data_IF_217286277507
#
_entry.id   IF_217286277507
#
_cell.length_a   1.000
_cell.length_b   1.000
_cell.length_c   1.000
_cell.angle_alpha   90.00
_cell.angle_beta   90.00
_cell.angle_gamma   90.00
#
_symmetry.space_group_name_H-M   'P 1'
#
loop_
_entity.id
_entity.type
_entity.pdbx_description
1 polymer ?
#
# COMPACT_ATOMS: atom_id res chain seq x y z
N UNK A 1 -18.61 12.73 -43.55
CA UNK A 1 -19.73 12.49 -42.31
C UNK A 1 -19.34 13.06 -41.05
N UNK A 2 -19.08 13.99 -40.99
CA UNK A 2 -18.57 14.63 -39.19
C UNK A 2 -18.97 14.36 -37.99
N UNK A 3 -18.84 12.94 -37.16
CA UNK A 3 -19.49 12.85 -36.37
C UNK A 3 -19.63 13.84 -35.07
N UNK A 4 -19.69 15.22 -34.76
CA UNK A 4 -19.82 15.62 -33.58
C UNK A 4 -20.15 15.20 -32.56
N UNK A 5 -19.51 14.57 -31.41
CA UNK A 5 -19.44 14.28 -30.38
C UNK A 5 -19.86 15.19 -29.68
N UNK A 6 -21.40 15.81 -29.14
CA UNK A 6 -21.21 17.12 -28.18
C UNK A 6 -20.39 15.87 -26.77
N UNK A 7 -19.53 16.49 -26.48
CA UNK A 7 -19.07 16.41 -25.03
C UNK A 7 -20.38 17.40 -24.35
N UNK A 8 -20.89 16.93 -23.45
CA UNK A 8 -21.99 17.80 -22.75
C UNK A 8 -21.05 17.75 -21.23
N UNK A 9 -20.64 19.08 -21.28
CA UNK A 9 -20.22 19.80 -20.04
C UNK A 9 -20.82 19.43 -18.93
N UNK A 10 -20.73 18.67 -17.88
CA UNK A 10 -21.50 18.10 -16.86
C UNK A 10 -20.49 19.22 -15.71
N UNK A 11 -21.44 20.08 -15.00
CA UNK A 11 -21.67 21.11 -14.23
C UNK A 11 -21.04 20.12 -13.19
N UNK A 12 -19.79 21.18 -12.38
CA UNK A 12 -18.55 20.21 -11.81
C UNK A 12 -19.61 20.38 -10.19
N UNK A 13 -20.82 21.17 -10.22
CA UNK A 13 -21.64 20.55 -9.37
C UNK A 13 -22.40 19.03 -9.18
N UNK A 14 -23.12 19.02 -10.49
CA UNK A 14 -23.57 17.50 -10.83
C UNK A 14 -23.21 16.62 -10.98
N UNK A 15 -21.29 16.78 -10.72
CA UNK A 15 -20.24 16.29 -10.71
C UNK A 15 -19.91 15.31 -9.36
N UNK A 16 -19.69 16.69 -8.47
CA UNK A 16 -19.94 16.46 -6.72
C UNK A 16 -20.87 15.82 -6.81
N UNK A 17 -22.10 16.07 -6.77
CA UNK A 17 -23.38 15.43 -6.22
C UNK A 17 -23.50 14.08 -7.00
N UNK A 18 -23.07 13.86 -7.80
CA UNK A 18 -22.86 12.53 -8.60
C UNK A 18 -22.18 11.85 -8.03
N UNK A 19 -20.61 12.43 -7.29
CA UNK A 19 -20.02 11.73 -6.65
C UNK A 19 -20.21 10.76 -5.04
N UNK A 20 -21.30 12.07 -4.70
CA UNK A 20 -22.37 12.34 -3.11
C UNK A 20 -22.75 10.85 -2.97
N UNK A 21 -23.77 10.88 -4.06
CA UNK A 21 -24.74 9.86 -4.16
C UNK A 21 -24.02 8.38 -4.90
N UNK A 22 -22.82 8.25 -4.99
CA UNK A 22 -22.33 6.90 -5.15
C UNK A 22 -21.21 6.71 -4.23
N UNK A 23 -21.11 7.41 -3.65
CA UNK A 23 -20.33 7.06 -2.27
C UNK A 23 -21.41 6.78 -0.85
N UNK A 24 -22.97 7.12 -1.19
CA UNK A 24 -23.62 7.04 -0.64
C UNK A 24 -24.27 5.53 -0.71
N UNK A 25 -24.63 4.69 -1.66
CA UNK A 25 -24.93 3.51 -2.34
C UNK A 25 -23.72 2.85 -1.96
N UNK A 26 -22.61 3.13 -2.26
CA UNK A 26 -21.55 2.08 -2.39
C UNK A 26 -21.79 1.71 -0.40
N UNK A 27 -21.37 2.76 0.14
CA UNK A 27 -21.73 2.66 2.16
C UNK A 27 -22.80 1.44 1.99
N UNK A 28 -24.16 2.18 1.46
CA UNK A 28 -25.29 1.41 1.93
C UNK A 28 -25.43 -0.05 1.64
N UNK A 29 -24.51 -0.21 0.30
CA UNK A 29 -24.43 -1.87 -0.23
C UNK A 29 -23.25 -2.43 0.77
N UNK A 30 -22.73 -1.96 0.82
CA UNK A 30 -21.43 -2.33 1.74
C UNK A 30 -21.70 -2.50 3.34
N UNK A 31 -22.84 -1.90 3.71
CA UNK A 31 -23.30 -2.43 5.20
C UNK A 31 -24.64 -3.31 4.96
N UNK A 32 -25.07 -3.55 4.11
CA UNK A 32 -26.21 -4.14 4.05
C UNK A 32 -25.56 -6.06 3.94
N UNK A 33 -24.35 -5.92 3.13
CA UNK A 33 -23.29 -7.02 2.79
C UNK A 33 -23.04 -7.38 4.14
N UNK A 34 -22.21 -6.57 5.46
CA UNK A 34 -21.85 -6.86 6.15
C UNK A 34 -23.20 -7.34 7.28
N UNK A 35 -24.45 -6.57 7.13
CA UNK A 35 -25.58 -7.08 7.77
C UNK A 35 -25.67 -8.49 7.24
N UNK A 36 -25.73 -9.13 6.16
CA UNK A 36 -25.96 -10.12 5.63
C UNK A 36 -25.38 -11.67 5.71
N UNK A 37 -24.01 -10.79 6.36
CA UNK A 37 -22.86 -11.72 6.98
C UNK A 37 -22.22 -11.83 8.26
N UNK A 38 -22.95 -11.07 9.00
CA UNK A 38 -23.23 -11.35 10.01
C UNK A 38 -21.97 -10.06 11.05
N UNK A 39 -21.24 -9.38 9.85
CA UNK A 39 -20.17 -8.03 9.98
C UNK A 39 -20.52 -6.80 10.83
N UNK A 40 -21.81 -6.43 11.04
CA UNK A 40 -22.42 -4.98 11.35
C UNK A 40 -21.57 -4.75 12.62
N UNK A 41 -20.88 -5.62 13.49
CA UNK A 41 -20.42 -5.16 14.38
C UNK A 41 -18.89 -4.17 13.68
N UNK A 42 -18.14 -4.30 12.96
CA UNK A 42 -16.90 -4.25 12.44
C UNK A 42 -17.02 -2.53 11.75
N UNK A 43 -18.71 -2.13 11.58
CA UNK A 43 -19.09 -1.04 10.97
C UNK A 43 -19.02 0.32 12.38
N UNK A 44 -19.13 -0.71 13.59
CA UNK A 44 -19.17 0.31 14.57
C UNK A 44 -17.80 0.45 15.52
N UNK A 45 -16.82 -0.27 15.09
CA UNK A 45 -15.62 -0.12 15.49
C UNK A 45 -14.95 0.82 14.98
N UNK A 46 -14.91 1.88 14.10
CA UNK A 46 -14.40 3.30 13.80
C UNK A 46 -14.95 3.79 15.00
N UNK A 47 -15.87 3.72 15.55
CA UNK A 47 -16.35 4.74 16.83
C UNK A 47 -15.60 4.72 18.13
N UNK A 48 -14.99 3.87 18.20
CA UNK A 48 -14.29 3.15 19.21
C UNK A 48 -12.40 4.29 19.11
N UNK A 49 -11.96 4.33 20.34
CA UNK A 49 -11.19 5.35 20.76
C UNK A 49 -9.70 5.21 19.05
N UNK A 50 -9.85 4.16 18.99
CA UNK A 50 -8.44 3.84 18.42
C UNK A 50 -9.09 3.06 16.79
N UNK A 51 -10.80 3.39 16.43
CA UNK A 51 -11.29 2.88 14.77
C UNK A 51 -10.53 1.84 14.89
N UNK A 52 -10.08 1.65 13.27
CA UNK A 52 -9.68 0.48 13.16
C UNK A 52 -7.67 -0.02 12.90
N UNK A 53 -7.26 1.08 13.52
CA UNK A 53 -5.85 0.80 14.26
C UNK A 53 -5.60 -0.19 15.12
N UNK A 54 -5.06 -1.66 14.62
CA UNK A 54 -4.39 -2.37 15.84
C UNK A 54 -3.90 -2.12 17.14
N UNK A 55 -3.85 -2.67 18.26
CA UNK A 55 -3.72 -2.86 19.12
C UNK A 55 -2.44 -3.60 19.68
N UNK A 56 -1.44 -2.66 19.44
CA UNK A 56 -0.45 -3.70 19.13
C UNK A 56 0.59 -3.26 20.97
N UNK A 57 0.40 -4.41 21.85
CA UNK A 57 0.56 -4.88 23.51
C UNK A 57 2.26 -5.19 23.16
N UNK A 58 3.16 -5.04 22.91
CA UNK A 58 4.37 -5.80 23.12
C UNK A 58 5.36 -5.37 23.95
N UNK A 59 6.35 -5.90 24.72
CA UNK A 59 6.94 -4.73 25.17
C UNK A 59 8.23 -4.28 24.60
N UNK A 60 8.79 -3.15 24.73
CA UNK A 60 10.16 -3.09 23.99
C UNK A 60 9.98 -2.56 22.56
N UNK A 61 8.46 -2.60 22.08
CA UNK A 61 7.84 -1.88 20.79
C UNK A 61 7.13 -0.79 21.20
N UNK A 62 7.33 0.29 19.72
CA UNK A 62 6.71 1.17 19.95
C UNK A 62 5.13 0.94 20.05
N UNK A 63 4.26 1.78 20.44
CA UNK A 63 3.17 1.96 20.58
C UNK A 63 2.49 1.90 19.35
N UNK A 64 0.96 1.64 18.85
CA UNK A 64 0.08 1.55 17.85
C UNK A 64 0.55 3.57 17.49
N UNK A 65 0.34 3.87 18.13
CA UNK A 65 0.18 5.53 18.33
C UNK A 65 1.93 5.87 17.46
N UNK A 66 2.86 5.55 18.01
CA UNK A 66 4.18 6.40 17.77
C UNK A 66 4.87 5.44 16.10
N UNK A 67 3.87 4.29 16.22
CA UNK A 67 4.08 3.75 14.86
C UNK A 67 3.10 4.42 13.45
N UNK A 68 1.75 5.12 13.98
CA UNK A 68 1.26 5.70 13.11
C UNK A 68 1.58 6.81 12.80
N UNK A 69 2.54 7.62 13.76
CA UNK A 69 3.21 8.95 13.28
C UNK A 69 4.51 8.78 12.50
N UNK A 70 5.44 7.74 13.20
CA UNK A 70 6.65 7.20 12.04
C UNK A 70 5.47 6.90 10.87
N UNK A 71 5.12 6.76 10.20
CA UNK A 71 4.12 6.87 9.38
C UNK A 71 3.69 7.53 8.53
N UNK A 72 3.05 8.48 9.30
CA UNK A 72 2.43 9.86 8.74
C UNK A 72 3.60 10.56 8.41
N UNK A 73 4.53 10.78 9.13
CA UNK A 73 6.00 11.33 8.82
C UNK A 73 6.92 11.20 7.60
N UNK A 74 6.58 9.55 7.77
CA UNK A 74 7.78 8.41 6.97
C UNK A 74 6.64 9.11 5.20
N UNK A 75 5.97 9.12 4.87
CA UNK A 75 4.61 9.01 4.29
C UNK A 75 4.77 10.90 3.94
N UNK A 76 5.07 11.94 4.49
CA UNK A 76 5.09 13.17 3.71
C UNK A 76 6.48 13.60 3.43
N UNK A 77 7.18 12.34 4.00
CA UNK A 77 8.17 12.88 3.10
C UNK A 77 8.74 12.10 1.65
N UNK A 78 8.42 11.04 2.55
CA UNK A 78 8.31 10.12 0.72
C UNK A 78 7.54 10.63 -0.20
N UNK A 79 6.54 11.22 -0.43
CA UNK A 79 5.93 11.83 -1.26
C UNK A 79 6.36 13.23 -1.73
N UNK A 80 7.22 13.40 -1.44
CA UNK A 80 8.35 14.53 -2.26
C UNK A 80 9.52 13.71 -2.81
N UNK A 81 10.12 12.66 -2.54
CA UNK A 81 10.98 11.61 -2.83
C UNK A 81 10.70 10.84 -4.03
N UNK A 82 9.42 10.58 -3.81
CA UNK A 82 8.34 9.38 -4.68
C UNK A 82 8.23 10.20 -6.18
N UNK A 83 8.26 11.34 -6.33
CA UNK A 83 7.74 12.15 -7.42
C UNK A 83 8.84 12.48 -8.17
N UNK A 84 10.12 12.69 -7.58
CA UNK A 84 11.45 12.59 -8.47
C UNK A 84 11.82 11.39 -9.89
N UNK A 85 12.51 11.68 -10.79
CA UNK A 85 12.53 10.77 -11.97
C UNK A 85 13.24 10.04 -11.34
N UNK A 86 14.38 10.03 -11.19
CA UNK A 86 15.59 9.21 -10.81
C UNK A 86 14.65 8.00 -9.88
N UNK A 87 13.63 8.67 -8.87
CA UNK A 87 12.69 7.50 -7.75
C UNK A 87 11.62 6.44 -8.81
N UNK A 88 11.17 7.53 -9.38
CA UNK A 88 9.30 7.39 -9.97
C UNK A 88 9.95 6.20 -10.76
N UNK A 89 10.82 5.96 -11.59
CA UNK A 89 11.45 4.79 -12.84
C UNK A 89 11.95 3.47 -12.00
N UNK A 90 11.60 2.45 -11.90
CA UNK A 90 11.62 0.94 -11.26
C UNK A 90 11.90 0.00 -12.52
N UNK A 91 13.18 -0.41 -12.25
CA UNK A 91 13.80 -1.53 -13.05
C UNK A 91 13.13 -3.03 -12.95
N UNK A 92 12.06 -3.34 -13.57
CA UNK A 92 11.50 -4.58 -13.15
C UNK A 92 12.11 -5.42 -14.31
N UNK A 93 12.36 -6.64 -13.17
CA UNK A 93 12.71 -7.97 -14.25
C UNK A 93 11.32 -9.13 -14.66
N UNK A 94 11.09 -9.65 -15.78
CA UNK A 94 9.79 -10.12 -15.98
C UNK A 94 9.84 -11.62 -16.34
N UNK A 95 11.11 -11.86 -16.59
CA UNK A 95 12.04 -12.89 -17.10
C UNK A 95 11.84 -13.89 -16.20
N UNK A 96 12.08 -14.27 -15.16
CA UNK A 96 11.69 -15.54 -14.07
C UNK A 96 10.60 -16.31 -14.14
N UNK A 97 10.83 -17.59 -14.77
CA UNK A 97 10.16 -18.77 -14.78
C UNK A 97 9.46 -19.05 -13.46
N UNK A 98 8.67 -19.76 -13.09
CA UNK A 98 8.03 -20.24 -12.35
C UNK A 98 8.79 -21.48 -11.43
N UNK A 99 9.20 -21.31 -10.27
CA UNK A 99 10.00 -21.90 -9.43
C UNK A 99 9.30 -23.20 -9.33
N UNK A 100 8.00 -23.56 -9.05
CA UNK A 100 7.31 -24.46 -8.31
C UNK A 100 6.84 -25.70 -9.72
N UNK A 101 7.12 -24.98 -10.94
CA UNK A 101 6.11 -25.58 -12.53
C UNK A 101 7.43 -25.41 -12.98
N UNK A 102 8.00 -26.98 -13.88
CA UNK A 102 8.68 -26.44 -15.12
C UNK A 102 7.69 -26.71 -16.00
N UNK A 103 8.26 -25.81 -17.26
CA UNK A 103 7.65 -25.14 -18.21
C UNK A 103 6.50 -24.34 -17.89
N UNK A 104 6.01 -23.86 -17.48
CA UNK A 104 4.79 -22.64 -16.98
C UNK A 104 5.90 -21.63 -17.19
N UNK A 105 5.80 -20.86 -18.46
CA UNK A 105 6.18 -19.53 -18.78
C UNK A 105 4.90 -18.79 -18.39
N UNK A 106 4.92 -17.47 -17.85
CA UNK A 106 3.91 -16.87 -17.09
C UNK A 106 3.34 -15.93 -18.71
N UNK A 107 2.08 -16.65 -19.32
CA UNK A 107 1.36 -16.48 -19.92
C UNK A 107 0.58 -15.57 -19.68
N UNK A 108 0.65 -14.22 -19.58
CA UNK A 108 -0.74 -13.03 -18.90
C UNK A 108 -1.95 -13.27 -20.00
N UNK A 109 -3.13 -14.03 -19.61
CA UNK A 109 -4.01 -14.51 -20.69
C UNK A 109 -5.32 -13.20 -20.68
N UNK A 110 -5.08 -12.59 -19.71
CA UNK A 110 -6.17 -11.63 -19.31
C UNK A 110 -5.47 -9.97 -19.79
N UNK A 111 -5.58 -9.33 -20.83
CA UNK A 111 -4.96 -7.47 -21.12
C UNK A 111 -5.40 -6.67 -19.69
N UNK A 112 -6.45 -6.83 -19.06
CA UNK A 112 -6.85 -5.54 -18.02
C UNK A 112 -5.47 -6.28 -16.46
N UNK A 113 -5.23 -7.53 -16.29
CA UNK A 113 -3.69 -7.97 -14.94
C UNK A 113 -2.74 -8.21 -15.58
N UNK A 114 -1.97 -7.63 -16.82
CA UNK A 114 -1.39 -8.04 -17.73
C UNK A 114 -0.39 -6.70 -18.09
N UNK A 115 -0.52 -5.28 -17.94
CA UNK A 115 -0.31 -4.06 -18.29
C UNK A 115 0.36 -3.87 -17.37
N UNK A 116 1.28 -3.47 -16.57
CA UNK A 116 2.55 -2.71 -16.34
C UNK A 116 2.71 -1.38 -17.15
N UNK A 117 2.20 -0.36 -17.41
CA UNK A 117 2.53 0.33 -18.23
C UNK A 117 3.61 1.55 -18.35
N UNK A 118 4.58 0.54 -19.16
CA UNK A 118 5.83 1.30 -19.57
C UNK A 118 5.44 2.46 -20.84
N UNK A 119 5.85 3.56 -20.88
CA UNK A 119 5.61 4.81 -21.74
C UNK A 119 6.78 4.95 -22.35
N UNK A 120 7.64 3.63 -24.05
CA UNK A 120 8.91 3.95 -24.05
C UNK A 120 9.51 5.85 -24.26
N UNK A 121 8.23 6.46 -24.72
CA UNK A 121 8.90 7.70 -24.94
C UNK A 121 8.72 9.06 -23.79
N UNK A 122 8.16 8.58 -22.79
CA UNK A 122 8.07 8.88 -21.17
C UNK A 122 9.84 8.51 -20.77
N UNK A 123 10.18 7.60 -20.89
CA UNK A 123 11.21 6.48 -20.27
C UNK A 123 12.47 7.36 -20.35
N UNK A 124 12.63 8.13 -21.13
CA UNK A 124 14.17 8.86 -21.46
C UNK A 124 14.69 9.33 -19.99
N UNK A 125 13.81 9.47 -18.83
CA UNK A 125 14.23 10.01 -17.50
C UNK A 125 15.07 8.64 -17.62
N UNK A 126 16.16 9.06 -17.12
CA UNK A 126 17.48 7.76 -16.45
C UNK A 126 17.37 7.55 -14.92
N UNK A 127 17.34 6.32 -14.77
CA UNK A 127 17.78 5.60 -13.57
C UNK A 127 18.91 6.02 -13.22
N UNK A 128 19.22 7.16 -12.50
CA UNK A 128 20.76 7.48 -12.79
C UNK A 128 21.76 7.41 -13.98
N UNK A 129 21.14 8.27 -14.58
CA UNK A 129 22.04 8.02 -15.83
C UNK A 129 22.31 6.56 -16.68
N UNK A 130 21.44 5.57 -16.66
CA UNK A 130 21.14 4.27 -16.92
C UNK A 130 20.28 3.96 -18.36
N UNK A 131 21.16 4.44 -19.35
CA UNK A 131 20.15 4.33 -20.81
C UNK A 131 19.17 3.29 -21.20
N UNK A 132 20.10 1.85 -20.79
CA UNK A 132 19.74 1.00 -21.49
C UNK A 132 19.54 -0.21 -20.74
N UNK A 133 18.40 -0.83 -20.83
CA UNK A 133 17.97 -2.20 -20.14
C UNK A 133 19.39 -3.35 -19.95
N UNK A 134 20.19 -3.07 -20.97
CA UNK A 134 21.14 -3.90 -21.26
C UNK A 134 22.43 -3.61 -19.91
N UNK A 135 22.68 -2.02 -19.83
CA UNK A 135 23.40 -1.87 -18.53
C UNK A 135 23.20 -1.89 -17.32
N UNK A 136 21.90 -2.40 -16.99
CA UNK A 136 21.39 -2.95 -16.05
C UNK A 136 21.65 -4.16 -15.75
N UNK A 137 22.17 -5.09 -17.06
CA UNK A 137 22.44 -6.53 -17.11
C UNK A 137 24.15 -6.58 -17.36
N UNK A 138 24.95 -5.55 -17.00
CA UNK A 138 26.25 -5.93 -17.28
C UNK A 138 27.41 -6.27 -15.55
N UNK A 139 26.45 -6.17 -14.94
CA UNK A 139 27.09 -6.72 -13.69
C UNK A 139 26.53 -8.32 -12.59
N UNK A 140 26.17 -8.92 -13.53
CA UNK A 140 26.39 -10.59 -13.24
C UNK A 140 26.34 -11.06 -14.52
N UNK A 141 28.01 -11.99 -14.26
CA UNK A 141 28.26 -12.93 -15.32
C UNK A 141 27.19 -14.38 -15.16
N UNK A 142 26.10 -13.96 -15.51
CA UNK A 142 25.07 -15.05 -16.03
C UNK A 142 23.96 -14.41 -17.01
N UNK A 143 24.04 -15.41 -17.54
CA UNK A 143 23.44 -15.34 -19.17
C UNK A 143 22.61 -13.93 -19.41
N UNK A 144 22.28 -14.10 -20.76
CA UNK A 144 21.99 -12.85 -21.88
C UNK A 144 20.66 -12.55 -21.66
N UNK A 145 19.58 -13.35 -21.21
CA UNK A 145 18.37 -13.40 -21.70
C UNK A 145 17.54 -12.39 -20.51
N UNK A 146 17.92 -11.73 -19.42
CA UNK A 146 16.95 -10.96 -18.65
C UNK A 146 16.80 -9.92 -19.11
N UNK A 147 15.52 -9.93 -19.75
CA UNK A 147 14.90 -8.34 -20.01
C UNK A 147 14.49 -7.70 -18.98
N UNK A 148 15.07 -6.78 -18.59
CA UNK A 148 14.31 -5.80 -17.61
C UNK A 148 13.73 -4.62 -18.33
N UNK A 149 12.47 -4.78 -17.66
CA UNK A 149 11.15 -3.39 -18.20
C UNK A 149 12.08 -2.57 -17.14
N UNK A 150 11.59 -0.93 -17.40
CA UNK A 150 11.29 0.31 -17.03
C UNK A 150 9.92 0.57 -16.28
N UNK A 151 9.39 0.73 -15.51
CA UNK A 151 8.22 1.14 -15.14
C UNK A 151 8.26 2.13 -14.21
N UNK A 152 6.69 2.99 -14.61
CA UNK A 152 6.57 3.67 -13.98
C UNK A 152 5.77 3.73 -12.52
N UNK A 153 5.97 4.41 -11.47
CA UNK A 153 5.99 3.77 -10.33
C UNK A 153 4.62 4.71 -9.96
N UNK A 154 4.36 6.00 -11.07
CA UNK A 154 2.96 6.61 -10.54
C UNK A 154 1.92 6.30 -11.07
N UNK A 155 2.08 5.83 -12.63
CA UNK A 155 1.41 4.94 -13.69
C UNK A 155 0.78 3.56 -13.00
N UNK A 156 1.64 3.22 -11.92
CA UNK A 156 1.37 1.84 -11.44
C UNK A 156 1.25 1.53 -10.39
N UNK A 157 0.43 2.06 -9.21
CA UNK A 157 0.13 1.74 -8.23
C UNK A 157 -0.17 0.62 -7.04
N UNK A 158 0.27 0.48 -6.26
CA UNK A 158 -0.34 -0.99 -5.75
C UNK A 158 -2.28 -0.70 -5.76
N UNK A 159 -2.96 -1.72 -6.49
CA UNK A 159 -4.10 -1.38 -6.42
C UNK A 159 -4.84 -3.77 -6.91
N UNK A 160 -6.13 -3.44 -6.53
CA UNK A 160 -6.94 -4.57 -7.01
C UNK A 160 -6.46 -4.90 -8.51
N UNK A 161 -6.34 -6.40 -8.62
CA UNK A 161 -5.92 -6.75 -9.76
C UNK A 161 -7.28 -7.86 -10.22
N UNK A 162 -7.83 -7.97 -9.09
CA UNK A 162 -8.62 -9.24 -8.44
C UNK A 162 -8.26 -10.67 -9.19
N UNK A 163 -6.26 -10.65 -8.73
CA UNK A 163 -5.53 -11.63 -8.68
C UNK A 163 -5.66 -12.46 -7.22
N UNK A 164 -5.87 -13.38 -7.39
CA UNK A 164 -6.13 -14.64 -6.05
C UNK A 164 -4.75 -14.94 -5.20
N UNK A 165 -3.96 -15.67 -5.75
CA UNK A 165 -2.84 -15.66 -5.79
C UNK A 165 -2.88 -17.01 -4.42
N UNK A 166 -3.49 -17.59 -3.88
CA UNK A 166 -3.85 -18.53 -3.13
C UNK A 166 -2.87 -19.51 -2.71
N UNK A 167 -2.52 -20.24 -4.04
CA UNK A 167 -1.85 -21.41 -4.08
C UNK A 167 -0.17 -21.19 -4.22
N UNK A 168 0.18 -19.49 -4.32
CA UNK A 168 1.22 -19.37 -4.38
C UNK A 168 1.80 -18.96 -2.94
N UNK A 169 0.59 -18.25 -2.54
CA UNK A 169 0.88 -18.09 -1.02
C UNK A 169 1.28 -18.93 -0.08
N UNK A 170 0.18 -20.55 -0.20
CA UNK A 170 0.62 -21.48 0.36
C UNK A 170 2.32 -22.19 0.08
N UNK A 171 2.42 -21.99 -1.19
CA UNK A 171 3.73 -22.78 -1.33
C UNK A 171 5.05 -21.58 -0.22
N UNK A 172 4.55 -20.02 -0.33
CA UNK A 172 5.30 -19.18 0.22
C UNK A 172 5.52 -19.76 1.87
N UNK A 173 4.34 -19.60 2.40
CA UNK A 173 4.20 -20.07 3.45
C UNK A 173 4.92 -21.79 4.16
N UNK A 174 4.64 -22.45 3.05
CA UNK A 174 5.40 -23.71 3.22
C UNK A 174 6.86 -23.24 2.88
N UNK A 175 7.51 -22.78 2.71
CA UNK A 175 8.95 -22.18 2.42
C UNK A 175 9.39 -21.59 4.11
N UNK A 176 8.41 -20.74 4.66
CA UNK A 176 8.75 -20.14 5.66
C UNK A 176 8.94 -21.07 6.88
N UNK A 177 7.99 -22.44 6.93
CA UNK A 177 8.38 -23.32 8.22
C UNK A 177 9.88 -24.41 8.07
N UNK A 178 10.52 -24.04 7.12
CA UNK A 178 11.61 -24.73 6.68
C UNK A 178 12.95 -23.52 7.20
N UNK A 179 12.34 -22.34 7.33
CA UNK A 179 13.23 -21.77 7.83
C UNK A 179 13.00 -21.33 9.76
N UNK A 180 14.52 -21.11 10.55
CA UNK A 180 13.95 -21.48 11.62
C UNK A 180 14.36 -20.01 12.29
N UNK A 181 13.40 -19.33 11.71
CA UNK A 181 13.00 -17.56 11.92
C UNK A 181 11.31 -17.06 12.18
N UNK A 182 11.07 -17.40 13.29
CA UNK A 182 9.69 -16.91 13.38
C UNK A 182 9.12 -16.01 13.51
N UNK A 183 10.10 -14.95 13.09
CA UNK A 183 9.53 -13.25 12.95
C UNK A 183 9.51 -12.89 11.06
N UNK A 184 9.69 -14.25 10.60
CA UNK A 184 10.19 -14.44 8.99
C UNK A 184 8.12 -14.54 8.32
N UNK A 185 7.70 -15.42 9.86
CA UNK A 185 6.18 -15.28 9.01
C UNK A 185 5.13 -14.10 9.68
N UNK A 186 5.66 -13.84 10.20
CA UNK A 186 5.10 -12.29 11.17
C UNK A 186 5.54 -11.44 9.86
N UNK A 187 6.47 -11.13 9.16
CA UNK A 187 7.14 -9.75 7.83
C UNK A 187 5.99 -10.77 7.30
N UNK A 188 6.46 -11.50 6.69
CA UNK A 188 5.42 -12.02 4.93
C UNK A 188 3.98 -12.18 5.33
N UNK A 189 3.47 -11.72 6.44
CA UNK A 189 2.26 -11.85 7.08
C UNK A 189 1.79 -10.43 6.66
N UNK A 190 2.31 -9.61 7.18
CA UNK A 190 2.46 -7.90 7.09
C UNK A 190 3.10 -7.51 5.22
N UNK A 191 3.73 -8.34 4.79
CA UNK A 191 3.04 -7.73 3.03
C UNK A 191 1.85 -8.33 2.85
N UNK A 192 1.53 -9.26 2.91
CA UNK A 192 0.20 -9.71 2.79
C UNK A 192 -1.10 -8.92 3.07
N UNK A 193 -0.67 -8.32 3.97
CA UNK A 193 -1.77 -7.35 5.03
C UNK A 193 -1.55 -5.69 4.14
N UNK A 194 -0.15 -5.61 3.65
CA UNK A 194 0.00 -4.50 2.79
C UNK A 194 -0.80 -4.45 1.63
N UNK A 195 -0.53 -5.61 0.97
CA UNK A 195 -1.25 -6.02 -0.38
C UNK A 195 -3.11 -5.63 0.31
N UNK A 196 -3.42 -6.65 1.17
CA UNK A 196 -4.79 -6.43 1.49
C UNK A 196 -5.60 -4.81 1.15
N UNK A 197 -4.81 -3.62 2.40
CA UNK A 197 -4.91 -2.53 2.53
C UNK A 197 -4.56 -1.71 1.07
N UNK A 198 -3.82 -1.92 0.00
CA UNK A 198 -3.67 -1.27 -0.94
C UNK A 198 -4.54 -1.67 -1.53
N UNK A 199 -5.29 -3.08 -2.45
CA UNK A 199 -6.43 -3.91 -2.70
C UNK A 199 -7.09 -2.82 -2.46
N UNK A 200 -7.73 -2.73 -1.27
CA UNK A 200 -8.92 -1.77 -0.99
C UNK A 200 -9.11 -0.86 -1.19
N UNK A 201 -8.46 0.02 -0.44
CA UNK A 201 -8.10 1.44 -0.85
C UNK A 201 -8.03 1.77 -2.53
N UNK A 202 -7.64 1.33 -3.68
CA UNK A 202 -7.79 0.72 -4.64
C UNK A 202 -8.32 0.15 -5.72
N UNK A 203 -9.41 -0.16 -5.33
CA UNK A 203 -9.97 -1.61 -5.47
C UNK A 203 -10.57 -1.54 -6.81
N UNK A 204 -11.24 -0.41 -7.67
CA UNK A 204 -11.98 -0.22 -8.94
C UNK A 204 -11.42 0.86 -9.41
N UNK A 205 -10.54 0.77 -10.95
CA UNK A 205 -10.03 2.27 -11.40
C UNK A 205 -11.53 2.50 -12.24
N UNK A 206 -11.70 4.10 -12.18
CA UNK A 206 -13.05 4.29 -12.50
C UNK A 206 -12.46 5.60 -13.59
N UNK A 207 -10.99 6.15 -13.45
CA UNK A 207 -10.70 7.14 -14.21
C UNK A 207 -9.03 6.61 -14.82
N UNK A 208 -8.22 7.79 -15.47
CA UNK A 208 -6.82 7.16 -15.69
C UNK A 208 -5.92 7.20 -14.57
N UNK A 209 -6.01 8.38 -13.38
CA UNK A 209 -5.07 8.39 -11.85
C UNK A 209 -6.51 7.78 -11.04
N UNK A 210 -7.64 7.78 -11.47
CA UNK A 210 -8.50 7.73 -10.16
C UNK A 210 -9.14 6.01 -9.70
N UNK A 211 -8.91 5.79 -9.02
CA UNK A 211 -9.91 4.73 -8.00
C UNK A 211 -10.92 4.92 -7.00
N UNK A 212 -11.90 3.80 -7.15
CA UNK A 212 -12.96 3.87 -6.00
C UNK A 212 -12.41 2.81 -4.72
N UNK A 213 -13.09 2.89 -3.54
CA UNK A 213 -11.73 1.86 -2.36
C UNK A 213 -13.30 1.15 -2.15
N UNK A 214 -12.88 0.29 -2.06
CA UNK A 214 -14.04 -0.97 -1.18
C UNK A 214 -14.11 -1.24 0.01
N UNK A 215 -14.78 -0.74 1.63
CA UNK A 215 -14.64 -0.76 2.69
C UNK A 215 -15.49 -2.33 3.29
N UNK A 216 -16.03 -2.99 2.10
CA UNK A 216 -16.00 -4.40 2.24
C UNK A 216 -14.85 -5.59 2.03
N UNK A 217 -14.09 -4.93 0.93
CA UNK A 217 -12.94 -5.95 1.13
C UNK A 217 -11.75 -5.66 1.79
N UNK A 218 -11.74 -4.38 2.52
CA UNK A 218 -10.94 -3.73 3.46
C UNK A 218 -11.50 -4.61 4.82
N UNK A 219 -12.76 -4.53 5.27
CA UNK A 219 -13.28 -5.42 5.90
C UNK A 219 -12.88 -7.16 6.41
N UNK A 220 -13.26 -7.55 5.10
CA UNK A 220 -12.96 -8.93 4.46
C UNK A 220 -11.81 -9.49 4.37
N UNK A 221 -10.95 -8.99 4.62
CA UNK A 221 -9.50 -9.20 4.00
C UNK A 221 -8.40 -8.78 4.93
N UNK A 222 -9.14 -7.66 6.05
CA UNK A 222 -8.12 -6.48 6.96
C UNK A 222 -8.19 -6.97 7.98
N UNK A 223 -9.37 -6.17 8.28
CA UNK A 223 -10.43 -6.03 10.23
C UNK A 223 -10.68 -6.83 10.52
N UNK A 224 -11.25 -7.98 9.50
CA UNK A 224 -11.16 -9.51 10.75
C UNK A 224 -10.52 -10.07 11.06
N UNK A 225 -9.26 -9.91 10.94
CA UNK A 225 -8.02 -10.77 11.24
C UNK A 225 -6.75 -9.73 12.00
N UNK A 226 -7.44 -9.78 13.39
CA UNK A 226 -6.70 -8.56 13.98
C UNK A 226 -5.22 -9.26 14.08
N UNK A 227 -4.93 -10.23 13.81
CA UNK A 227 -3.21 -10.57 14.07
C UNK A 227 -2.43 -10.11 12.63
N UNK A 228 -3.44 -9.53 11.68
CA UNK A 228 -3.04 -9.64 10.28
C UNK A 228 -2.47 -7.59 10.41
N UNK A 229 -3.16 -6.89 11.43
CA UNK A 229 -3.18 -5.61 11.61
C UNK A 229 -1.66 -5.67 12.69
N UNK A 230 -1.29 -6.76 13.54
CA UNK A 230 -0.60 -6.72 14.19
C UNK A 230 0.75 -6.69 13.58
N UNK A 231 0.62 -8.25 13.23
CA UNK A 231 2.04 -8.23 12.24
C UNK A 231 2.05 -7.17 11.33
N UNK A 232 0.95 -6.54 10.79
CA UNK A 232 1.58 -5.22 9.52
C UNK A 232 2.65 -3.93 10.58
N UNK A 233 2.20 -3.81 11.58
CA UNK A 233 2.86 -2.94 12.47
C UNK A 233 3.97 -3.13 12.91
N UNK A 234 4.25 -4.52 13.03
CA UNK A 234 5.61 -5.35 13.52
C UNK A 234 6.61 -4.96 12.39
N UNK A 235 5.72 -5.39 10.58
CA UNK A 235 6.65 -5.64 9.88
C UNK A 235 7.17 -3.91 9.67
N UNK A 236 6.41 -2.74 9.80
CA UNK A 236 6.50 -1.54 9.40
C UNK A 236 7.52 -1.05 10.18
N UNK A 237 7.32 -1.23 11.65
CA UNK A 237 8.35 -1.42 13.11
C UNK A 237 9.87 -1.72 12.47
N UNK A 238 10.29 -2.69 11.95
CA UNK A 238 11.39 -3.36 11.48
C UNK A 238 11.73 -2.78 10.00
N UNK A 239 10.87 -2.25 9.22
CA UNK A 239 11.21 -1.51 8.25
C UNK A 239 11.62 -0.25 8.67
N UNK A 240 10.82 0.94 9.75
CA UNK A 240 11.70 2.04 9.94
C UNK A 240 12.97 1.77 10.72
N UNK A 241 13.00 0.71 11.57
CA UNK A 241 14.31 0.36 12.55
C UNK A 241 15.58 -0.02 11.66
N UNK A 242 15.24 -0.42 10.27
CA UNK A 242 16.68 -0.24 9.70
C UNK A 242 16.75 0.94 9.24
N UNK A 243 16.16 2.37 8.93
CA UNK A 243 16.55 3.58 8.50
C UNK A 243 17.31 4.09 9.12
N UNK A 244 17.21 3.27 10.84
CA UNK A 244 18.05 3.97 11.67
C UNK A 244 19.66 3.76 11.47
N UNK A 245 19.70 2.05 10.56
CA UNK A 245 20.82 1.37 10.26
C UNK A 245 21.46 2.39 8.93
N UNK A 246 20.58 2.05 8.27
CA UNK A 246 21.00 2.11 6.40
C UNK A 246 21.21 3.31 6.22
N UNK A 247 21.13 4.77 7.17
CA UNK A 247 21.52 6.03 6.95
C UNK A 247 22.82 6.52 6.12
N UNK A 248 23.85 6.26 6.82
CA UNK A 248 25.47 6.55 6.38
C UNK A 248 25.89 5.73 4.92
N UNK A 249 24.49 4.82 4.76
CA UNK A 249 25.04 3.78 3.73
C UNK A 249 24.37 4.30 2.31
N UNK A 250 23.08 4.86 2.92
CA UNK A 250 22.51 5.74 1.72
C UNK A 250 22.68 7.10 1.33
N UNK A 251 23.38 7.86 2.52
CA UNK A 251 24.12 9.10 2.23
C UNK A 251 25.15 8.53 1.25
N UNK A 252 26.06 7.90 1.79
CA UNK A 252 27.43 7.25 0.71
C UNK A 252 27.09 7.26 -0.77
N UNK A 253 26.09 6.31 -0.58
CA UNK A 253 25.77 6.19 -2.42
C UNK A 253 24.95 7.89 -2.91
N UNK A 254 24.51 8.60 -2.18
CA UNK A 254 23.71 9.75 -3.35
C UNK A 254 25.21 10.74 -2.96
N UNK A 255 25.69 10.24 -2.00
CA UNK A 255 27.25 11.56 -2.34
C UNK A 255 27.95 11.09 -3.74
N UNK A 256 27.86 9.68 -4.44
CA UNK A 256 28.55 9.61 -5.79
C UNK A 256 27.76 9.99 -6.50
N UNK A 257 26.71 10.30 -6.38
CA UNK A 257 25.84 10.71 -7.69
C UNK A 257 26.79 12.46 -8.96
N UNK A 258 26.11 12.58 -9.27
CA UNK A 258 26.32 14.03 -9.82
C UNK A 258 25.81 15.37 -9.19
N UNK A 259 26.59 16.56 -9.50
CA UNK A 259 25.70 18.01 -8.87
C UNK A 259 25.16 18.24 -9.64
N UNK A 260 24.00 17.67 -10.44
CA UNK A 260 22.98 18.26 -10.96
C UNK A 260 21.82 18.66 -10.21
N UNK A 261 20.94 19.71 -10.41
CA UNK A 261 19.74 20.08 -9.47
C UNK A 261 18.57 19.59 -8.67
N UNK A 262 18.61 18.21 -9.88
CA UNK A 262 17.61 16.96 -9.51
C UNK A 262 18.62 16.17 -8.10
N UNK A 263 19.99 15.66 -8.02
CA UNK A 263 20.58 15.17 -7.48
C UNK A 263 20.72 15.80 -6.05
N UNK A 264 21.22 17.04 -6.11
CA UNK A 264 21.67 17.75 -5.10
C UNK A 264 19.73 18.40 -4.16
N UNK A 265 18.82 18.21 -4.45
CA UNK A 265 17.70 17.74 -4.24
C UNK A 265 17.57 16.66 -3.08
N UNK A 266 17.65 15.58 -4.13
CA UNK A 266 17.59 14.09 -3.57
C UNK A 266 18.41 13.99 -2.04
N UNK A 267 19.64 14.35 -2.41
CA UNK A 267 20.75 14.23 -1.35
C UNK A 267 19.83 14.92 -0.36
N UNK A 268 19.34 15.64 0.27
CA UNK A 268 18.59 17.02 1.09
C UNK A 268 17.67 16.12 1.55
N UNK A 269 16.70 15.38 0.83
CA UNK A 269 15.34 14.54 0.96
C UNK A 269 15.81 13.65 1.63
N UNK A 270 16.85 12.92 1.14
CA UNK A 270 17.23 11.76 1.70
C UNK A 270 17.65 11.82 3.25
N UNK A 271 18.57 12.55 3.26
CA UNK A 271 18.88 13.37 4.69
C UNK A 271 17.77 13.33 5.83
N UNK A 272 17.40 13.85 5.07
CA UNK A 272 16.23 14.14 5.79
C UNK A 272 15.23 12.98 6.09
N UNK A 273 14.82 11.85 5.29
CA UNK A 273 14.49 10.42 5.47
C UNK A 273 15.19 9.54 6.73
N UNK A 274 16.50 9.34 6.10
CA UNK A 274 17.25 8.94 7.17
C UNK A 274 17.51 9.59 8.74
N UNK A 275 16.96 10.41 8.79
CA UNK A 275 17.32 11.29 10.04
C UNK A 275 16.76 10.04 11.14
N UNK A 276 17.38 9.34 11.77
CA UNK A 276 16.91 8.59 13.15
C UNK A 276 16.34 9.04 14.29
N UNK A 277 16.36 10.53 14.50
CA UNK A 277 16.08 11.42 15.31
C UNK A 277 14.37 11.86 15.09
N UNK A 278 14.18 11.53 14.06
CA UNK A 278 12.51 11.71 14.21
C UNK A 278 11.67 10.79 14.45
N UNK A 279 12.15 9.09 14.34
CA UNK A 279 11.34 7.77 14.37
C UNK A 279 11.41 7.82 15.60
N UNK A 280 10.28 7.55 15.97
CA UNK A 280 10.00 6.57 17.42
C UNK A 280 10.64 5.42 17.21
N UNK A 281 10.57 4.32 16.41
CA UNK A 281 11.11 3.07 16.18
C UNK A 281 12.50 3.44 16.42
N UNK A 282 13.40 4.22 16.20
CA UNK A 282 14.65 4.61 16.02
C UNK A 282 15.24 4.79 17.72
N UNK A 283 14.31 5.16 18.98
CA UNK A 283 14.81 5.27 20.48
C UNK A 283 15.24 3.49 20.92
N UNK A 284 16.23 4.57 21.54
CA UNK A 284 17.17 3.19 22.67
C UNK A 284 16.59 2.11 23.16
N UNK A 285 15.28 2.36 23.86
CA UNK A 285 14.34 1.26 23.97
C UNK A 285 13.96 0.07 23.40
N UNK A 286 13.85 0.22 21.99
CA UNK A 286 13.23 -0.10 20.98
C UNK A 286 14.24 -0.99 20.40
N UNK A 287 16.06 -0.46 20.88
CA UNK A 287 16.84 -1.27 20.32
C UNK A 287 17.03 -3.09 20.40
N UNK A 288 15.95 -3.48 20.87
CA UNK A 288 17.17 -4.53 21.43
C UNK A 288 16.46 -6.10 20.80
N UNK A 289 15.56 -5.79 20.27
CA UNK A 289 15.09 -6.72 19.16
C UNK A 289 16.09 -7.04 17.75
N UNK A 290 16.61 -7.25 17.79
CA UNK A 290 17.92 -8.19 16.61
C UNK A 290 17.47 -9.16 16.28
N UNK A 291 17.80 -9.02 15.05
CA UNK A 291 17.66 -10.10 14.38
C UNK A 291 18.86 -11.48 14.48
N UNK A 292 18.79 -12.33 15.24
CA UNK A 292 19.65 -13.68 15.79
C UNK A 292 20.67 -13.43 14.33
N UNK A 293 21.87 -13.62 14.55
CA UNK A 293 22.94 -13.95 13.84
C UNK A 293 22.97 -15.29 12.45
N UNK A 294 22.53 -16.26 13.68
CA UNK A 294 22.26 -17.49 12.98
C UNK A 294 21.12 -17.62 11.97
N UNK A 295 19.90 -16.76 12.62
CA UNK A 295 18.84 -16.89 11.04
C UNK A 295 18.89 -16.11 10.36
N UNK A 296 19.72 -15.21 9.65
CA UNK A 296 20.49 -14.16 8.87
C UNK A 296 20.34 -14.75 7.21
N UNK A 297 21.21 -15.98 7.11
CA UNK A 297 21.79 -16.88 5.95
C UNK A 297 20.43 -17.41 5.42
N UNK A 298 19.29 -17.88 6.82
CA UNK A 298 18.15 -18.45 6.16
C UNK A 298 17.08 -17.66 6.14
N UNK A 299 17.43 -16.30 6.70
CA UNK A 299 16.45 -15.58 6.55
C UNK A 299 16.80 -14.52 4.62
N UNK A 300 17.63 -14.55 3.97
CA UNK A 300 18.62 -14.05 3.28
C UNK A 300 17.84 -14.99 1.87
N UNK A 301 18.73 -16.27 1.97
CA UNK A 301 18.00 -17.46 1.07
C UNK A 301 16.46 -17.53 1.04
N UNK A 302 15.81 -17.07 2.22
CA UNK A 302 13.91 -17.37 1.85
C UNK A 302 13.56 -15.85 1.09
N UNK A 303 14.41 -14.90 1.20
CA UNK A 303 13.71 -14.01 0.77
C UNK A 303 14.19 -13.63 -1.19
N UNK A 304 15.43 -14.68 -1.50
CA UNK A 304 15.69 -15.10 -2.83
C UNK A 304 15.11 -15.61 -3.35
N UNK A 305 13.95 -17.02 -2.38
CA UNK A 305 13.24 -17.81 -2.71
C UNK A 305 11.68 -16.82 -2.75
N UNK A 306 11.43 -16.10 -1.78
CA UNK A 306 10.01 -15.09 -1.99
C UNK A 306 9.88 -14.70 -3.55
N UNK A 307 11.14 -13.98 -3.77
CA UNK A 307 11.23 -12.96 -5.14
C UNK A 307 11.35 -14.30 -6.08
N UNK A 308 11.84 -15.27 -6.10
CA UNK A 308 11.74 -16.18 -7.63
C UNK A 308 10.19 -17.08 -7.45
N UNK A 309 9.50 -17.02 -6.48
CA UNK A 309 8.29 -17.38 -6.71
C UNK A 309 7.23 -16.72 -7.17
N UNK A 310 7.43 -15.14 -7.17
CA UNK A 310 7.02 -14.38 -7.80
C UNK A 310 6.83 -14.54 -9.70
N UNK A 311 8.16 -15.38 -10.10
CA UNK A 311 8.08 -16.17 -11.19
C UNK A 311 6.45 -17.08 -11.72
N UNK A 312 5.75 -16.73 -10.52
CA UNK A 312 5.24 -17.74 -10.91
C UNK A 312 3.52 -17.23 -10.56
N UNK A 313 3.70 -15.62 -10.50
CA UNK A 313 2.67 -14.58 -10.38
C UNK A 313 2.49 -14.10 -11.74
N UNK A 314 1.00 -14.34 -12.85
CA UNK A 314 0.55 -13.95 -13.87
C UNK A 314 0.75 -12.39 -13.47
N UNK A 315 0.40 -12.44 -12.60
CA UNK A 315 -0.24 -10.69 -12.25
C UNK A 315 1.05 -9.86 -12.15
N UNK A 316 1.62 -8.95 -13.15
CA UNK A 316 2.93 -8.39 -13.66
C UNK A 316 2.77 -7.22 -12.38
N UNK A 317 1.55 -6.67 -11.89
CA UNK A 317 1.86 -5.45 -11.29
C UNK A 317 1.93 -6.14 -9.64
N UNK A 318 1.37 -7.15 -9.72
CA UNK A 318 1.47 -8.17 -8.35
C UNK A 318 3.20 -8.69 -7.98
N UNK A 319 3.60 -8.71 -9.21
CA UNK A 319 5.22 -9.27 -9.34
C UNK A 319 5.71 -7.85 -8.82
N UNK A 320 6.15 -6.65 -9.49
CA UNK A 320 6.21 -5.66 -9.14
C UNK A 320 6.13 -4.82 -7.79
N UNK A 321 4.78 -5.24 -7.27
CA UNK A 321 4.65 -4.64 -6.04
C UNK A 321 5.16 -5.68 -4.72
N UNK A 322 5.39 -6.98 -5.63
CA UNK A 322 5.63 -8.00 -4.68
C UNK A 322 7.12 -7.97 -4.54
N UNK A 323 7.78 -7.63 -5.21
CA UNK A 323 9.22 -7.64 -5.61
C UNK A 323 9.73 -6.58 -4.59
N UNK A 324 9.07 -5.36 -4.81
CA UNK A 324 9.57 -4.33 -3.92
C UNK A 324 9.05 -4.69 -2.49
N UNK A 325 8.42 -5.22 -2.10
CA UNK A 325 8.14 -5.44 -0.70
C UNK A 325 8.91 -6.73 -0.38
N UNK A 326 9.03 -7.87 -0.87
CA UNK A 326 10.40 -9.01 -0.79
C UNK A 326 11.74 -7.92 -0.46
N UNK A 327 12.06 -7.43 -1.49
CA UNK A 327 13.34 -6.79 -1.31
C UNK A 327 13.75 -5.47 -0.37
N UNK A 328 12.34 -4.56 -0.05
CA UNK A 328 12.69 -3.98 1.14
C UNK A 328 12.39 -4.42 2.29
N UNK A 329 12.25 -5.90 2.77
CA UNK A 329 12.13 -6.24 4.13
C UNK A 329 13.35 -7.34 4.08
N UNK A 330 14.07 -7.86 2.72
CA UNK A 330 15.71 -8.32 2.71
C UNK A 330 16.84 -7.57 3.10
N UNK A 331 16.43 -5.92 2.58
CA UNK A 331 17.21 -4.57 2.88
C UNK A 331 17.45 -4.83 4.30
N UNK A 332 16.18 -4.91 4.89
CA UNK A 332 16.12 -4.47 6.22
C UNK A 332 16.12 -5.56 7.21
N UNK A 333 16.18 -6.12 7.12
CA UNK A 333 16.57 -7.80 7.87
C UNK A 333 17.71 -7.79 7.73
N UNK A 334 18.82 -7.39 6.50
CA UNK A 334 20.46 -7.30 6.59
C UNK A 334 20.83 -6.63 6.87
N UNK A 335 20.09 -5.38 7.19
CA UNK A 335 20.55 -4.34 7.96
C UNK A 335 20.50 -4.62 9.21
N UNK A 336 19.01 -5.02 10.32
CA UNK A 336 19.02 -5.39 11.52
C UNK A 336 19.90 -6.64 12.09
N UNK A 337 20.72 -7.40 10.94
CA UNK A 337 21.04 -8.47 11.19
C UNK A 337 22.15 -8.21 11.10
N UNK A 338 23.18 -7.43 11.29
CA UNK A 338 24.61 -6.97 11.02
C UNK A 338 25.47 -7.34 9.82
N UNK A 339 24.70 -7.64 8.63
CA UNK A 339 25.32 -7.64 7.28
C UNK A 339 26.56 -6.43 7.59
N UNK A 340 28.07 -7.09 7.01
CA UNK A 340 28.88 -6.35 7.16
C UNK A 340 29.18 -5.77 6.10
N UNK A 341 28.39 -6.27 4.83
CA UNK A 341 28.52 -5.75 3.65
C UNK A 341 27.44 -5.21 2.60
N UNK A 342 26.50 -4.44 3.80
CA UNK A 342 25.43 -3.80 2.70
C UNK A 342 26.09 -2.81 1.62
N UNK A 343 26.59 -3.11 0.34
CA UNK A 343 26.32 -2.37 -0.75
C UNK A 343 25.04 -2.35 -1.93
N UNK A 344 25.19 -0.67 -1.84
CA UNK A 344 23.67 -0.82 -2.00
C UNK A 344 23.58 -0.21 -3.98
N UNK A 345 23.01 -1.04 -4.52
CA UNK A 345 22.91 -0.74 -5.79
C UNK A 345 21.87 0.38 -6.27
N UNK A 346 21.85 0.91 -7.28
CA UNK A 346 20.49 1.71 -7.92
C UNK A 346 19.06 1.46 -7.69
N UNK A 347 19.30 0.14 -7.74
CA UNK A 347 18.05 -0.84 -7.76
C UNK A 347 17.31 -1.20 -6.93
N UNK A 348 18.31 -1.57 -5.55
CA UNK A 348 18.38 -1.80 -3.92
C UNK A 348 17.56 -0.01 -3.78
N UNK A 349 18.62 0.72 -4.18
CA UNK A 349 18.22 2.00 -3.72
C UNK A 349 16.76 2.90 -3.81
N UNK A 350 16.46 2.73 -4.96
CA UNK A 350 14.88 2.94 -5.34
C UNK A 350 13.57 2.13 -4.58
N UNK A 351 14.09 1.03 -4.87
CA UNK A 351 13.45 -0.57 -4.55
C UNK A 351 12.78 -0.10 -2.64
N UNK A 352 14.33 0.07 -2.03
CA UNK A 352 13.97 0.44 -0.92
C UNK A 352 13.23 1.54 0.10
N UNK A 353 13.30 2.99 -1.18
CA UNK A 353 12.32 3.93 -1.19
C UNK A 353 10.88 3.95 -1.29
N UNK A 354 10.84 3.23 -3.03
CA UNK A 354 9.65 2.73 -2.99
C UNK A 354 8.80 1.79 -1.78
N UNK A 355 9.46 0.92 -1.20
CA UNK A 355 9.09 0.07 -0.16
C UNK A 355 8.89 1.29 0.79
N UNK A 356 9.56 1.77 1.26
CA UNK A 356 8.97 3.14 2.52
C UNK A 356 7.94 3.48 2.63
N UNK A 357 7.80 4.15 1.08
CA UNK A 357 6.59 4.50 0.81
C UNK A 357 5.61 3.84 0.87
N UNK A 358 5.45 2.53 0.06
CA UNK A 358 4.30 1.61 0.44
C UNK A 358 3.76 0.84 1.60
N UNK A 359 4.40 0.92 2.46
CA UNK A 359 4.76 0.30 3.86
C UNK A 359 3.96 1.37 4.74
N UNK A 360 4.77 3.04 4.42
CA UNK A 360 3.82 4.08 5.52
C UNK A 360 2.78 4.42 5.49
N UNK A 361 2.24 4.81 3.62
CA UNK A 361 1.05 4.83 2.76
C UNK A 361 -0.25 3.54 3.49
N UNK A 362 0.32 2.04 3.79
CA UNK A 362 -0.48 0.68 3.78
C UNK A 362 -1.15 1.70 5.72
N UNK A 363 -0.21 1.94 6.80
CA UNK A 363 -0.57 2.31 7.72
C UNK A 363 -1.25 3.57 7.92
N UNK A 364 -1.23 4.45 7.08
CA UNK A 364 -1.77 5.96 6.88
C UNK A 364 -3.46 5.40 6.79
N UNK A 365 -3.55 4.68 5.76
CA UNK A 365 -4.64 4.07 4.85
C UNK A 365 -5.73 3.90 6.16
N UNK A 366 -5.72 3.35 7.11
CA UNK A 366 -6.15 1.91 8.04
C UNK A 366 -6.51 3.71 8.77
N UNK A 367 -6.29 4.80 9.21
CA UNK A 367 -7.53 5.60 9.39
C UNK A 367 -7.98 6.77 8.48
N UNK A 368 -7.56 6.62 7.68
CA UNK A 368 -8.56 6.94 6.46
C UNK A 368 -10.03 6.25 5.70
N UNK A 369 -9.55 4.92 5.95
CA UNK A 369 -10.51 4.33 6.10
C UNK A 369 -11.83 4.46 7.35
N UNK A 370 -11.17 4.70 8.59
CA UNK A 370 -11.75 4.92 10.14
C UNK A 370 -12.31 6.30 9.44
N UNK A 371 -12.00 6.89 9.11
CA UNK A 371 -11.98 8.15 8.98
C UNK A 371 -13.96 8.28 8.22
N UNK A 372 -13.74 7.49 6.90
CA UNK A 372 -15.00 7.06 5.76
C UNK A 372 -15.52 6.79 6.36
N UNK A 373 -15.41 5.71 7.64
CA UNK A 373 -16.67 5.12 8.23
C UNK A 373 -17.74 6.18 9.21
N UNK A 374 -16.38 6.54 9.98
CA UNK A 374 -17.02 7.99 11.09
C UNK A 374 -17.94 9.34 10.15
N UNK A 375 -17.16 9.21 9.41
CA UNK A 375 -18.18 10.34 8.42
C UNK A 375 -19.48 10.12 7.79
N UNK A 376 -19.54 8.78 7.13
CA UNK A 376 -20.48 8.31 7.02
C UNK A 376 -21.26 7.74 7.94
N UNK A 377 -21.62 7.55 9.18
CA UNK A 377 -22.17 7.37 9.90
C UNK A 377 -22.69 8.85 10.69
N UNK A 378 -21.87 9.74 10.67
CA UNK A 378 -21.85 10.76 11.25
C UNK A 378 -23.17 11.68 9.98
N UNK A 379 -22.91 11.37 8.76
CA UNK A 379 -23.76 12.06 7.86
C UNK A 379 -24.94 11.24 8.11
N UNK A 380 -25.09 9.77 7.73
CA UNK A 380 -26.49 8.97 8.24
C UNK A 380 -27.42 9.29 9.11
N UNK A 381 -26.66 9.55 10.85
CA UNK A 381 -27.16 9.76 11.75
C UNK A 381 -28.21 11.36 11.59
N UNK A 382 -27.48 12.83 10.54
CA UNK A 382 -27.89 14.15 10.10
C UNK A 382 -29.16 13.32 9.29
N UNK A 383 -28.72 12.86 8.28
CA UNK A 383 -30.67 12.28 7.58
C UNK A 383 -31.35 12.20 8.24
N UNK A 384 -31.11 10.66 9.10
CA UNK A 384 -32.29 10.32 9.95
C UNK A 384 -32.60 11.54 10.86
N UNK A 385 -31.98 12.49 11.70
CA UNK A 385 -32.66 13.47 12.17
C UNK A 385 -33.21 14.49 11.21
N UNK A 386 -32.85 14.54 10.76
CA UNK A 386 -33.35 15.75 8.92
C UNK A 386 -34.76 14.99 8.31
N UNK A 387 -35.16 13.90 8.47
CA UNK A 387 -36.16 13.07 8.06
C UNK A 387 -37.20 12.94 9.17
N UNK A 388 -36.89 13.26 10.11
CA UNK A 388 -37.29 12.41 11.41
C UNK A 388 -38.35 13.67 11.90
N UNK A 389 -37.21 14.98 11.88
CA UNK A 389 -37.59 16.39 11.69
C UNK A 389 -38.86 16.66 10.77
N UNK A 390 -38.62 16.71 9.76
CA UNK A 390 -39.42 16.80 8.17
C UNK A 390 -40.64 16.25 8.90
N UNK A 391 -40.36 14.61 8.95
CA UNK A 391 -41.88 13.79 9.86
C UNK A 391 -42.84 14.62 10.57
N UNK A 392 -41.98 14.70 11.41
CA UNK A 392 -42.92 15.48 12.69
C UNK A 392 -43.75 16.86 12.47
N UNK A 393 -42.19 18.18 11.50
CA UNK A 393 -43.30 18.88 10.65
C UNK A 393 -44.27 18.75 9.92
N UNK A 394 -44.65 17.48 9.21
CA UNK A 394 -45.64 17.09 8.09
C UNK A 394 -47.16 16.85 9.19
N UNK A 395 -46.83 15.92 10.33
CA UNK A 395 -47.77 15.15 10.96
C UNK A 395 -48.53 16.79 11.23
N UNK A 396 -47.52 17.61 12.19
CA UNK A 396 -47.81 18.87 13.08
C UNK A 396 -49.31 19.30 12.04
N UNK A 397 -48.12 19.71 10.87
CA UNK A 397 -49.44 21.00 9.86
C UNK A 397 -50.64 19.98 9.15
N UNK A 398 -50.64 18.35 9.39
CA UNK A 398 -51.78 17.52 8.74
C UNK A 398 -52.67 17.76 9.84
N UNK A 399 -52.18 17.97 11.28
CA UNK A 399 -53.37 17.91 12.33
C UNK A 399 -53.84 19.44 13.29
N UNK A 400 -52.84 20.06 12.11
CA UNK A 400 -53.44 21.87 12.33
C UNK A 400 -54.67 22.13 11.62
N UNK A 401 -54.46 22.00 10.33
CA UNK A 401 -55.17 21.81 8.92
C UNK A 401 -56.47 20.62 9.45
N UNK A 402 -56.68 19.89 10.25
CA UNK A 402 -57.89 18.93 10.61
C UNK A 402 -58.63 19.64 11.57
N UNK A 403 -57.80 20.47 12.58
CA UNK A 403 -58.98 21.56 13.38
C UNK A 403 -59.36 22.60 13.00
N UNK A 404 -58.75 23.14 12.11
CA UNK A 404 -59.17 23.89 11.28
C UNK A 404 -60.33 24.11 10.59
N UNK A 405 -60.65 22.27 9.75
CA UNK A 405 -61.67 21.77 9.05
C UNK A 405 -62.97 21.33 10.25
N UNK A 406 -62.51 21.06 11.22
CA UNK A 406 -64.00 21.32 12.37
C UNK A 406 -64.63 22.28 12.97
N UNK A 407 -63.69 23.48 12.92
CA UNK A 407 -64.24 24.72 13.57
C UNK A 407 -65.11 25.47 12.22
N UNK A 408 -64.94 25.21 11.12
CA UNK A 408 -65.70 25.46 9.80
C UNK A 408 -67.42 24.52 9.74
N UNK A 409 -67.48 23.72 10.63
CA UNK A 409 -68.38 22.85 10.15
C UNK A 409 -69.43 23.04 11.15
N UNK A 410 -68.88 23.68 12.74
CA UNK A 410 -69.47 23.98 13.94
C UNK A 410 -69.73 25.43 13.70
#
# INVERSE_FOLDING_TARGET
MNIFVCEIEISPLEFRMRLIINHLLSFYLTALDLIRHGGVSYLFKPLLKYGFRPELGIDNFPTTNELFQDALLLQEKMERVRLMNSIRVFALDLSPGCMFEENKRNTCGDIGKCQVMGNESDLSSTLFGIDNAAEINTNSNKNCDEKKTKVDMLKNPPSNTQYKGGEIWSRIYDEIVKVDFPLLRILVSGIQSNIAIHASERYRKIGEDSYDYSLSNFINKFVIFEDRGINLLITFHYIVRSICILGPVFEEFVETLDNSPENTLLRAEIKEVFNKEMYNSCMPEYQKNIIPYHSLPMAEKFFDTFISALGCVECEKCVLHGTIKGKTLDLAIKALGGSKTIKLDPIYFVTYLNGLYIFSTSITMIDVFSSRVRTFLVFSLFITFAFLFYLKYKVSSYLDNGRIKHKKND
#
